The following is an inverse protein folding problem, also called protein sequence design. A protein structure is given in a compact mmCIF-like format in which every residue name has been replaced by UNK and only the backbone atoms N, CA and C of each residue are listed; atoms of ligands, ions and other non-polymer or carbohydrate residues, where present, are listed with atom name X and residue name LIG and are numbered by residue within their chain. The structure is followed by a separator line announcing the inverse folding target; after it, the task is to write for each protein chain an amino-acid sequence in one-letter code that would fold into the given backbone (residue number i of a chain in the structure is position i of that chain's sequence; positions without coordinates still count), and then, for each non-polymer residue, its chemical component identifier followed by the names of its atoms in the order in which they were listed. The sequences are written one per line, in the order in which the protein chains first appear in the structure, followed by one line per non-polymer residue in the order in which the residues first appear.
data_IF_568339059442
#
_entry.id   IF_568339059442
#
_cell.length_a   1.000
_cell.length_b   1.000
_cell.length_c   1.000
_cell.angle_alpha   90.00
_cell.angle_beta   90.00
_cell.angle_gamma   90.00
#
_symmetry.space_group_name_H-M   'P 1'
#
loop_
_entity.id
_entity.type
_entity.pdbx_description
1 polymer ?
#
# COMPACT_ATOMS: atom_id res chain seq x y z
N UNK A 1 -2.52 -2.89 -2.09
CA UNK A 1 -1.25 -1.69 -1.86
C UNK A 1 -2.28 -0.19 -1.42
N UNK A 2 -2.03 0.33 -0.73
CA UNK A 2 -2.89 1.51 -0.15
C UNK A 2 -1.89 2.96 -0.04
N UNK A 3 -2.45 4.41 0.12
CA UNK A 3 -2.15 5.46 -0.01
C UNK A 3 -1.92 5.62 1.64
N UNK A 4 -1.22 5.74 2.48
CA UNK A 4 -0.92 6.22 3.70
C UNK A 4 -0.24 7.68 4.31
N UNK A 5 -1.23 8.52 4.50
CA UNK A 5 -0.62 9.68 5.32
C UNK A 5 0.12 9.59 6.38
N UNK A 6 1.63 10.32 7.10
CA UNK A 6 2.25 10.07 8.01
C UNK A 6 2.32 11.67 8.15
N UNK A 7 2.22 12.20 9.61
CA UNK A 7 2.38 13.28 9.76
C UNK A 7 4.41 13.11 10.48
N UNK A 8 4.90 14.49 9.58
CA UNK A 8 6.46 14.18 10.55
C UNK A 8 6.40 16.03 10.80
N UNK A 9 6.78 16.46 11.67
CA UNK A 9 6.75 17.87 12.01
C UNK A 9 5.58 18.08 11.95
N UNK A 10 5.23 19.72 11.65
CA UNK A 10 4.56 19.94 10.67
C UNK A 10 3.97 20.25 9.82
N UNK A 11 4.55 18.92 8.94
CA UNK A 11 4.13 18.48 7.31
C UNK A 11 3.56 17.26 7.40
N UNK A 12 2.86 17.38 6.62
CA UNK A 12 2.65 15.64 6.08
C UNK A 12 3.08 15.23 4.73
N UNK A 13 2.74 13.67 4.89
CA UNK A 13 3.38 13.43 3.75
C UNK A 13 2.89 12.05 3.41
N UNK A 14 2.90 11.89 2.14
CA UNK A 14 2.22 10.34 1.85
C UNK A 14 3.20 9.53 1.14
N UNK A 15 2.25 8.01 1.65
CA UNK A 15 3.16 7.07 0.90
C UNK A 15 2.15 5.77 0.69
N UNK A 16 3.12 5.41 -0.66
CA UNK A 16 2.52 3.76 -0.67
C UNK A 16 2.82 3.04 -0.30
N UNK A 17 2.32 2.03 0.73
CA UNK A 17 2.33 1.10 1.64
C UNK A 17 1.74 0.30 1.11
N UNK A 18 2.76 -1.21 1.18
CA UNK A 18 1.60 -2.36 1.26
C UNK A 18 2.16 -3.68 2.95
N UNK A 19 1.06 -4.43 2.91
CA UNK A 19 0.77 -5.14 4.31
C UNK A 19 0.92 -6.34 3.64
N UNK A 20 1.81 -7.32 4.43
CA UNK A 20 2.39 -8.20 4.38
C UNK A 20 1.95 -9.15 5.39
N UNK A 21 2.06 -10.05 5.77
CA UNK A 21 1.84 -10.79 6.83
C UNK A 21 3.44 -11.52 7.22
N UNK A 22 3.97 -11.83 8.47
CA UNK A 22 4.91 -12.06 8.82
C UNK A 22 5.24 -12.58 10.40
N UNK A 23 5.03 -14.25 9.88
CA UNK A 23 4.85 -14.97 11.74
C UNK A 23 3.30 -14.67 11.92
N UNK A 24 2.26 -14.68 11.34
CA UNK A 24 0.99 -14.39 12.33
C UNK A 24 0.38 -12.98 11.89
N UNK A 25 1.24 -12.33 11.54
CA UNK A 25 0.97 -10.57 12.40
C UNK A 25 1.78 -9.89 10.90
N UNK A 26 0.16 -9.37 10.96
CA UNK A 26 0.05 -8.33 9.47
C UNK A 26 1.13 -7.37 9.75
N UNK A 27 2.18 -6.62 9.19
CA UNK A 27 3.21 -6.17 8.80
C UNK A 27 2.63 -5.08 7.85
N UNK A 28 3.68 -4.03 7.57
CA UNK A 28 2.64 -3.04 6.64
C UNK A 28 4.60 -2.17 6.38
N UNK A 29 5.23 -2.33 4.78
CA UNK A 29 5.92 -1.67 4.30
C UNK A 29 5.73 -0.43 3.67
N UNK A 30 6.47 0.72 3.46
CA UNK A 30 6.73 1.59 2.59
C UNK A 30 7.60 1.33 1.15
N UNK A 31 6.28 1.29 0.33
CA UNK A 31 7.24 0.96 -0.71
C UNK A 31 7.69 2.40 -1.66
N UNK A 32 7.05 2.99 -1.93
CA UNK A 32 6.93 4.42 -2.48
C UNK A 32 6.76 6.03 -1.23
N UNK A 33 7.49 7.05 -1.21
CA UNK A 33 7.23 8.23 -0.79
C UNK A 33 6.64 9.11 -1.67
N UNK A 34 5.56 9.53 -1.50
CA UNK A 34 5.04 10.71 -2.37
C UNK A 34 5.25 11.77 -2.35
N UNK A 35 5.96 12.34 -1.25
CA UNK A 35 6.41 13.17 -1.02
C UNK A 35 5.19 14.22 0.58
N UNK A 36 5.17 15.44 -0.09
CA UNK A 36 4.40 16.41 0.82
C UNK A 36 2.75 15.92 0.40
N UNK A 37 2.41 15.96 1.61
CA UNK A 37 0.41 15.49 1.16
C UNK A 37 -0.46 17.40 1.10
N UNK A 38 -0.94 16.59 -0.50
CA UNK A 38 -1.72 17.95 -1.54
C UNK A 38 -2.93 16.92 -1.59
N UNK A 39 -3.63 17.76 -1.06
CA UNK A 39 -5.55 16.70 -1.24
C UNK A 39 -5.50 17.00 -2.38
N UNK A 40 -6.13 17.24 -3.39
CA UNK A 40 -6.21 16.84 -5.15
C UNK A 40 -5.35 15.75 -5.57
N UNK A 41 -3.91 15.92 -5.35
CA UNK A 41 -3.00 14.85 -5.72
C UNK A 41 -3.43 12.83 -4.62
N UNK A 42 -3.68 13.54 -3.30
CA UNK A 42 -4.02 11.89 -2.89
C UNK A 42 -5.36 11.54 -3.34
N UNK A 43 -6.27 12.58 -3.68
CA UNK A 43 -7.56 11.83 -4.31
C UNK A 43 -7.51 10.93 -5.72
N UNK A 44 -6.63 12.11 -6.31
CA UNK A 44 -6.45 11.28 -7.72
C UNK A 44 -5.31 10.21 -7.64
N UNK A 45 -4.30 9.85 -6.36
CA UNK A 45 -3.51 8.80 -6.62
C UNK A 45 -4.43 7.91 -6.00
N UNK A 46 -5.28 7.70 -4.71
CA UNK A 46 -6.28 6.93 -4.31
C UNK A 46 -7.16 6.20 -4.84
N UNK A 47 -7.73 6.82 -5.79
CA UNK A 47 -8.54 6.72 -7.31
C UNK A 47 -7.42 5.46 -8.60
N UNK A 48 -6.57 5.89 -8.30
CA UNK A 48 -5.88 5.19 -9.43
C UNK A 48 -5.43 3.94 -8.32
N UNK A 49 -4.88 3.70 -7.35
CA UNK A 49 -4.29 2.54 -6.59
C UNK A 49 -5.77 1.13 -6.31
N UNK A 50 -6.91 2.23 -6.31
CA UNK A 50 -7.65 1.28 -6.12
C UNK A 50 -8.38 0.55 -7.07
N UNK A 51 -7.98 1.46 -8.06
CA UNK A 51 -8.20 0.15 -9.49
C UNK A 51 -7.11 -0.66 -9.76
N UNK A 52 -6.30 -0.05 -9.43
CA UNK A 52 -4.92 -1.28 -9.44
C UNK A 52 -5.16 -2.46 -8.30
N UNK A 53 -5.63 -2.35 -7.50
CA UNK A 53 -5.91 -3.31 -5.93
C UNK A 53 -7.28 -4.20 -7.00
N UNK A 54 -7.81 -3.48 -8.05
CA UNK A 54 -9.39 -4.60 -8.61
C UNK A 54 -8.74 -5.69 -9.53
N UNK A 55 -7.82 -4.78 -9.96
CA UNK A 55 -6.66 -5.64 -11.06
C UNK A 55 -6.19 -7.23 -10.19
N UNK A 56 -5.69 -6.98 -9.26
CA UNK A 56 -5.03 -7.93 -8.35
C UNK A 56 -6.10 -8.66 -7.89
N UNK A 57 -7.60 -8.54 -7.74
CA UNK A 57 -8.24 -9.45 -7.11
C UNK A 57 -9.05 -10.39 -8.42
N UNK A 58 -8.29 -10.55 -9.58
CA UNK A 58 -8.70 -11.39 -10.41
C UNK A 58 -7.73 -13.00 -10.77
N UNK A 59 -7.33 -12.96 -8.98
CA UNK A 59 -6.70 -14.43 -8.59
C UNK A 59 -6.84 -14.95 -7.51
N UNK A 60 -7.93 -15.19 -6.90
CA UNK A 60 -8.46 -15.90 -5.53
C UNK A 60 -7.48 -17.60 -5.45
N UNK A 61 -6.62 -17.68 -6.35
CA UNK A 61 -6.05 -19.36 -7.00
C UNK A 61 -4.73 -19.58 -6.71
N UNK A 62 -4.08 -18.36 -5.94
CA UNK A 62 -2.79 -18.42 -6.03
C UNK A 62 -2.39 -18.60 -4.74
N UNK A 63 -2.46 -19.72 -4.00
CA UNK A 63 -1.93 -19.91 -2.79
C UNK A 63 -0.41 -19.60 -2.73
N UNK A 64 0.37 -18.76 -1.63
CA UNK A 64 1.42 -18.63 -2.04
C UNK A 64 2.25 -19.76 -2.10
N UNK A 65 3.49 -20.09 -2.46
CA UNK A 65 4.23 -21.52 -2.74
C UNK A 65 4.61 -21.98 -1.08
N UNK A 66 4.44 -22.60 -0.41
CA UNK A 66 5.04 -23.44 0.28
C UNK A 66 6.37 -24.19 -0.45
N UNK A 67 7.30 -22.71 0.02
CA UNK A 67 8.60 -23.66 -0.15
C UNK A 67 8.81 -23.92 0.93
N UNK A 68 8.39 -25.43 1.18
CA UNK A 68 9.33 -26.47 2.37
C UNK A 68 10.51 -26.87 1.22
N UNK A 69 11.90 -26.88 1.85
CA UNK A 69 12.39 -28.08 2.48
C UNK A 69 13.58 -27.63 3.40
#
# INVERSE_FOLDING_TARGET
MFVRTNKSGNNRYMNIVESYREKGSVKQRVLWSLGKYEEKRYKEIKENIKEWEKIEGADESASPPVIGE
#
